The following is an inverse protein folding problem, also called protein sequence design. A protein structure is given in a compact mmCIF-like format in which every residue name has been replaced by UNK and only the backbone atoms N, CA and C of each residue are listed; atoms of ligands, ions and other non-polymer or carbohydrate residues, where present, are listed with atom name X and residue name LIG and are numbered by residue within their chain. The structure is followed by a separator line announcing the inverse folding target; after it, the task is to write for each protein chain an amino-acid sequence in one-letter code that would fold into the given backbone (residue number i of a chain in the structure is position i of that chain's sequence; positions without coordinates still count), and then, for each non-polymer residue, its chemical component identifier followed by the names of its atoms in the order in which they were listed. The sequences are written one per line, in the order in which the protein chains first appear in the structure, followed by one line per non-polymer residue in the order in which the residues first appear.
data_IF_565065591223
#
_entry.id   IF_565065591223
#
_cell.length_a   1.000
_cell.length_b   1.000
_cell.length_c   1.000
_cell.angle_alpha   90.00
_cell.angle_beta   90.00
_cell.angle_gamma   90.00
#
_symmetry.space_group_name_H-M   'P 1'
#
loop_
_entity.id
_entity.type
_entity.pdbx_description
1 polymer ?
#
# COMPACT_ATOMS: atom_id res chain seq x y z
N UNK A 1 -24.17 -23.43 -6.73
CA UNK A 1 -23.73 -23.15 -5.82
C UNK A 1 -22.23 -23.72 -5.54
N UNK A 2 -22.03 -24.83 -5.53
CA UNK A 2 -20.57 -25.06 -5.17
C UNK A 2 -19.24 -24.71 -6.40
N UNK A 3 -19.92 -24.87 -7.26
CA UNK A 3 -18.99 -24.45 -8.52
C UNK A 3 -18.57 -22.69 -8.48
N UNK A 4 -19.75 -21.83 -8.04
CA UNK A 4 -19.16 -20.53 -7.80
C UNK A 4 -18.51 -20.30 -6.51
N UNK A 5 -18.61 -20.76 -5.63
CA UNK A 5 -17.65 -20.73 -4.41
C UNK A 5 -16.46 -21.25 -4.99
N UNK A 6 -16.42 -22.14 -5.62
CA UNK A 6 -14.86 -22.29 -6.28
C UNK A 6 -14.51 -21.36 -7.15
N UNK A 7 -15.42 -21.05 -7.81
CA UNK A 7 -14.81 -19.76 -8.77
C UNK A 7 -14.72 -18.58 -8.50
N UNK A 8 -15.50 -18.32 -7.79
CA UNK A 8 -14.82 -16.89 -6.51
C UNK A 8 -13.24 -17.06 -5.74
N UNK A 9 -13.40 -18.47 -4.86
CA UNK A 9 -12.26 -18.36 -4.40
C UNK A 9 -11.08 -18.26 -5.30
N UNK A 10 -11.03 -18.80 -6.30
CA UNK A 10 -10.10 -18.79 -7.71
C UNK A 10 -9.72 -17.59 -8.37
N UNK A 11 -10.53 -16.52 -8.18
CA UNK A 11 -11.13 -15.13 -8.43
C UNK A 11 -9.92 -14.12 -7.10
N UNK A 12 -10.31 -14.97 -6.01
CA UNK A 12 -9.45 -14.56 -4.77
C UNK A 12 -8.22 -14.51 -5.02
N UNK A 13 -8.28 -15.66 -5.43
CA UNK A 13 -6.77 -15.96 -5.32
C UNK A 13 -5.80 -15.26 -6.20
N UNK A 14 -6.87 -15.56 -7.41
CA UNK A 14 -5.42 -14.28 -8.45
C UNK A 14 -5.62 -13.19 -8.30
N UNK A 15 -6.26 -12.32 -7.91
CA UNK A 15 -6.30 -10.89 -7.13
C UNK A 15 -5.17 -10.61 -6.49
N UNK A 16 -5.08 -11.90 -5.29
CA UNK A 16 -3.66 -11.82 -4.45
C UNK A 16 -2.31 -12.00 -5.19
N UNK A 17 -2.41 -12.89 -5.88
CA UNK A 17 -1.60 -12.82 -6.93
C UNK A 17 -0.71 -11.59 -7.85
N UNK A 18 -1.98 -11.47 -8.12
CA UNK A 18 -1.66 -9.94 -9.54
C UNK A 18 -2.04 -9.04 -9.04
N UNK A 19 -1.78 -8.60 -7.69
CA UNK A 19 -1.75 -7.22 -7.18
C UNK A 19 -0.40 -6.64 -6.57
N UNK A 20 -0.01 -4.93 -6.91
CA UNK A 20 1.34 -4.58 -7.09
C UNK A 20 2.15 -4.87 -5.77
N UNK A 21 1.62 -5.60 -4.78
CA UNK A 21 2.36 -6.60 -3.78
C UNK A 21 2.26 -8.12 -3.78
N UNK A 22 1.29 -9.02 -4.89
CA UNK A 22 0.91 -10.19 -4.27
C UNK A 22 2.00 -11.09 -3.90
N UNK A 23 1.30 -12.19 -3.28
CA UNK A 23 2.07 -13.23 -2.88
C UNK A 23 2.09 -14.28 -4.17
N UNK A 24 2.89 -15.13 -4.76
CA UNK A 24 3.19 -16.20 -5.26
C UNK A 24 2.16 -17.07 -4.86
N UNK A 25 2.01 -18.32 -5.71
CA UNK A 25 1.14 -19.45 -5.50
C UNK A 25 1.66 -20.33 -4.23
N UNK A 26 3.23 -20.14 -4.70
CA UNK A 26 3.51 -21.03 -3.22
C UNK A 26 3.34 -20.54 -2.09
N UNK A 27 3.63 -19.44 -1.83
CA UNK A 27 2.96 -18.37 -0.67
C UNK A 27 1.66 -18.99 -0.22
N UNK A 28 0.81 -18.56 -0.60
CA UNK A 28 -0.62 -18.78 -0.69
C UNK A 28 -0.91 -20.35 -0.67
N UNK A 29 -0.24 -21.35 -1.30
CA UNK A 29 -0.35 -22.84 -1.10
C UNK A 29 0.19 -23.34 0.45
N UNK A 30 1.14 -22.49 0.83
CA UNK A 30 1.67 -22.48 2.22
C UNK A 30 1.20 -22.11 3.39
N UNK A 31 0.52 -20.95 3.32
CA UNK A 31 -0.42 -20.24 4.28
C UNK A 31 -1.83 -21.01 4.81
N UNK A 32 -2.38 -21.79 3.60
CA UNK A 32 -3.59 -22.93 3.39
C UNK A 32 -3.11 -24.30 3.68
N UNK A 33 -1.60 -24.26 4.66
CA UNK A 33 -1.21 -25.92 4.69
C UNK A 33 -1.20 -26.90 3.65
N UNK A 34 -1.13 -26.20 2.43
CA UNK A 34 -1.59 -27.06 0.91
C UNK A 34 -0.20 -27.25 0.50
N UNK A 35 -0.05 -28.80 -0.24
CA UNK A 35 0.54 -29.10 -1.02
C UNK A 35 0.46 -28.39 -2.22
N UNK A 36 1.28 -28.18 -3.24
CA UNK A 36 1.24 -27.60 -4.54
C UNK A 36 0.90 -28.06 -5.38
N UNK A 37 0.39 -29.47 -5.53
CA UNK A 37 -0.07 -30.31 -6.12
C UNK A 37 -1.64 -29.67 -5.51
N UNK A 38 -2.37 -30.00 -4.69
CA UNK A 38 -3.75 -30.18 -4.23
C UNK A 38 -3.92 -28.66 -4.49
N UNK A 39 -3.17 -27.72 -4.29
CA UNK A 39 -3.90 -26.19 -4.55
C UNK A 39 -3.69 -26.18 -5.79
N UNK A 40 -2.77 -26.57 -6.54
CA UNK A 40 -3.00 -26.78 -8.63
C UNK A 40 -4.55 -26.97 -8.66
N UNK A 41 -5.22 -28.33 -8.23
CA UNK A 41 -6.04 -28.83 -8.33
C UNK A 41 -6.68 -27.76 -8.10
N UNK A 42 -7.28 -27.43 -6.95
CA UNK A 42 -8.08 -26.22 -6.63
C UNK A 42 -8.54 -25.30 -7.40
N UNK A 43 -7.28 -24.63 -8.22
CA UNK A 43 -7.20 -23.91 -9.31
C UNK A 43 -7.69 -24.06 -10.26
N UNK A 44 -7.56 -24.92 -10.98
CA UNK A 44 -8.02 -25.74 -11.58
C UNK A 44 -9.19 -25.90 -12.00
N UNK A 45 -10.05 -26.06 -10.54
CA UNK A 45 -11.23 -26.21 -10.37
C UNK A 45 -11.86 -27.95 -10.35
N UNK A 46 -10.37 -28.64 -10.16
CA UNK A 46 -10.96 -30.01 -10.32
C UNK A 46 -11.51 -30.41 -9.06
N UNK A 47 -10.84 -30.05 -7.89
CA UNK A 47 -11.33 -29.96 -6.11
C UNK A 47 -11.72 -28.69 -5.91
N UNK A 48 -13.11 -29.18 -5.26
CA UNK A 48 -13.42 -28.13 -4.19
C UNK A 48 -12.92 -27.95 -2.98
N UNK A 49 -12.72 -26.50 -3.28
CA UNK A 49 -11.73 -25.53 -1.70
C UNK A 49 -12.85 -26.48 -0.41
N UNK A 50 -12.74 -26.14 0.56
CA UNK A 50 -13.21 -26.89 1.77
C UNK A 50 -13.24 -25.29 2.31
N UNK A 51 -14.77 -25.28 3.45
CA UNK A 51 -14.94 -24.34 4.02
C UNK A 51 -14.15 -23.77 5.33
N UNK A 52 -13.08 -24.55 5.66
CA UNK A 52 -12.53 -24.37 6.65
C UNK A 52 -11.17 -23.26 5.88
N UNK A 53 -10.14 -24.07 4.77
CA UNK A 53 -9.89 -23.44 4.18
C UNK A 53 -10.03 -21.76 3.21
N UNK A 54 -11.47 -21.94 2.92
CA UNK A 54 -11.60 -20.35 2.50
C UNK A 54 -11.74 -19.34 4.00
N UNK A 55 -12.06 -19.77 5.18
CA UNK A 55 -11.98 -18.99 6.28
C UNK A 55 -10.84 -18.36 6.60
N UNK A 56 -9.57 -20.00 6.74
CA UNK A 56 -8.33 -19.48 6.82
C UNK A 56 -7.45 -17.95 5.84
N UNK A 57 -7.88 -18.44 4.65
CA UNK A 57 -7.72 -17.46 3.36
C UNK A 57 -8.15 -16.12 3.49
N UNK A 58 -9.27 -16.05 3.80
CA UNK A 58 -10.53 -15.24 4.43
C UNK A 58 -9.61 -14.24 4.97
N UNK A 59 -9.83 -15.02 6.31
CA UNK A 59 -8.62 -14.22 7.38
C UNK A 59 -7.37 -13.81 6.98
N UNK A 60 -6.77 -14.17 6.52
CA UNK A 60 -5.28 -13.63 5.98
C UNK A 60 -5.08 -12.58 5.06
N UNK A 61 -5.48 -13.08 4.12
CA UNK A 61 -5.48 -12.06 3.14
C UNK A 61 -6.92 -10.79 2.70
N UNK A 62 -7.80 -10.40 4.46
CA UNK A 62 -8.71 -9.66 4.40
C UNK A 62 -9.72 -9.80 3.27
N UNK A 63 -9.95 -10.43 3.02
CA UNK A 63 -10.79 -10.88 1.78
C UNK A 63 -12.32 -11.48 2.74
N UNK A 64 -13.66 -10.96 1.67
CA UNK A 64 -15.21 -10.82 2.41
C UNK A 64 -15.23 -12.70 2.32
N UNK A 65 -15.84 -13.53 3.61
CA UNK A 65 -16.56 -14.60 3.49
C UNK A 65 -17.86 -14.56 2.61
N UNK A 66 -18.67 -13.72 3.07
CA UNK A 66 -19.94 -13.06 2.17
C UNK A 66 -19.46 -12.97 0.55
N UNK A 67 -18.70 -12.54 0.10
CA UNK A 67 -18.62 -12.11 -1.10
C UNK A 67 -18.25 -14.09 -1.73
N UNK A 68 -17.60 -14.57 -1.13
CA UNK A 68 -17.22 -16.29 -1.66
C UNK A 68 -18.55 -16.80 -1.47
N UNK A 69 -18.50 -17.10 -0.76
CA UNK A 69 -20.07 -17.97 -0.07
C UNK A 69 -21.08 -17.73 -1.17
N UNK A 70 -21.75 -16.82 -1.10
CA UNK A 70 -23.02 -16.01 -1.42
C UNK A 70 -22.44 -15.27 -2.63
N UNK A 71 -21.49 -14.05 -3.02
CA UNK A 71 -21.66 -13.15 -3.96
C UNK A 71 -22.03 -12.09 -3.81
N UNK A 72 -22.30 -11.50 -2.76
CA UNK A 72 -22.80 -10.38 -2.13
C UNK A 72 -21.25 -9.52 -1.28
N UNK A 73 -21.59 -7.87 -1.85
CA UNK A 73 -20.69 -6.94 -1.15
C UNK A 73 -19.41 -7.22 -2.22
N UNK A 74 -18.63 -6.35 -1.32
CA UNK A 74 -16.95 -6.43 -2.00
C UNK A 74 -16.29 -7.49 -1.73
N UNK A 75 -15.42 -8.08 -2.43
CA UNK A 75 -14.21 -8.87 -2.37
C UNK A 75 -13.62 -8.64 -1.25
N UNK A 76 -12.87 -7.14 -1.12
CA UNK A 76 -11.96 -7.22 0.13
C UNK A 76 -12.78 -6.21 1.28
N UNK A 77 -12.41 -6.98 2.31
CA UNK A 77 -13.16 -6.00 3.43
C UNK A 77 -12.24 -4.41 3.64
N UNK A 78 -13.06 -3.86 3.35
CA UNK A 78 -12.20 -1.96 3.77
C UNK A 78 -12.39 -2.47 5.29
N UNK A 79 -11.29 -2.20 5.74
CA UNK A 79 -10.80 -2.11 7.31
C UNK A 79 -11.72 -1.22 7.89
N UNK A 80 -12.12 -0.44 7.34
CA UNK A 80 -12.73 0.94 8.15
C UNK A 80 -14.43 0.80 8.40
N UNK A 81 -14.75 -0.32 8.07
CA UNK A 81 -16.20 -0.75 8.15
C UNK A 81 -16.63 -2.32 8.29
N UNK A 82 -15.70 -2.87 9.26
CA UNK A 82 -16.28 -4.13 9.85
C UNK A 82 -17.53 -3.83 10.72
N UNK A 83 -18.50 -3.52 10.58
CA UNK A 83 -19.70 -3.29 11.05
C UNK A 83 -20.15 -4.39 12.69
N UNK A 84 -19.08 -5.53 12.60
CA UNK A 84 -18.88 -6.78 13.26
C UNK A 84 -18.09 -6.67 14.31
N UNK A 85 -17.70 -5.60 15.35
CA UNK A 85 -17.19 -5.65 16.54
C UNK A 85 -17.89 -4.71 17.29
N UNK A 86 -18.37 -5.51 18.19
CA UNK A 86 -19.32 -4.51 19.55
C UNK A 86 -18.47 -4.88 20.83
N UNK A 87 -17.24 -4.52 20.86
CA UNK A 87 -16.60 -4.16 21.82
C UNK A 87 -15.01 -3.79 21.62
N UNK A 88 -15.37 -1.88 21.57
CA UNK A 88 -14.10 -1.51 21.13
C UNK A 88 -13.77 -1.60 22.62
N UNK A 89 -12.54 -1.93 23.01
CA UNK A 89 -11.65 -1.52 24.25
C UNK A 89 -11.22 -0.23 24.06
N UNK A 90 -11.63 0.60 25.30
CA UNK A 90 -11.38 2.09 25.20
C UNK A 90 -9.52 2.76 24.32
N UNK A 91 -8.89 1.28 25.38
CA UNK A 91 -7.48 1.39 24.81
C UNK A 91 -7.21 1.48 23.02
N UNK A 92 -7.59 0.61 22.32
CA UNK A 92 -7.50 0.87 20.71
C UNK A 92 -8.02 2.10 20.17
N UNK A 93 -8.82 2.75 20.79
CA UNK A 93 -9.59 3.97 20.27
C UNK A 93 -8.33 5.23 20.20
N UNK A 94 -8.19 5.23 21.76
CA UNK A 94 -7.00 5.88 22.14
C UNK A 94 -6.44 5.89 21.31
N UNK A 95 -5.44 5.31 21.31
CA UNK A 95 -4.08 4.39 20.32
C UNK A 95 -4.35 4.89 18.62
N UNK A 96 -5.61 4.77 18.34
CA UNK A 96 -5.96 5.16 16.51
C UNK A 96 -6.01 6.74 16.88
N UNK A 97 -6.57 7.93 18.07
CA UNK A 97 -6.61 8.83 17.93
C UNK A 97 -5.42 9.69 18.16
N UNK A 98 -4.16 9.03 19.08
CA UNK A 98 -2.88 8.94 18.78
C UNK A 98 -2.01 9.07 17.74
N UNK A 99 -2.40 8.16 16.97
CA UNK A 99 -1.77 8.01 16.37
C UNK A 99 -2.08 8.88 14.96
N UNK A 100 -3.21 9.10 14.93
CA UNK A 100 -3.66 9.91 14.01
C UNK A 100 -3.32 11.17 14.14
N UNK A 101 -3.34 11.86 15.68
CA UNK A 101 -2.69 12.70 15.68
C UNK A 101 -1.24 13.17 15.43
N UNK A 102 -0.36 12.61 16.06
CA UNK A 102 1.19 11.86 15.27
C UNK A 102 1.43 12.08 13.55
N UNK A 103 0.35 11.54 12.99
CA UNK A 103 0.78 11.63 11.68
C UNK A 103 0.05 12.66 11.17
N UNK A 104 -0.87 13.69 11.75
CA UNK A 104 -0.85 15.04 10.84
C UNK A 104 -0.28 15.95 11.12
N UNK A 105 0.55 16.05 12.31
CA UNK A 105 1.81 16.53 13.15
C UNK A 105 3.17 16.36 12.05
N UNK A 106 3.70 15.00 12.03
CA UNK A 106 4.44 14.51 10.86
C UNK A 106 4.57 15.27 9.70
N UNK A 107 3.52 15.45 9.09
CA UNK A 107 2.54 15.64 7.32
C UNK A 107 2.93 17.37 7.40
N UNK A 108 2.55 18.18 9.12
CA UNK A 108 2.99 19.66 8.82
C UNK A 108 4.58 19.88 8.87
N UNK A 109 5.05 19.30 9.93
CA UNK A 109 6.32 19.21 9.86
C UNK A 109 6.85 18.76 8.27
N UNK A 110 6.64 17.90 7.90
CA UNK A 110 7.12 17.50 6.35
C UNK A 110 7.22 18.57 5.22
N UNK A 111 5.86 18.59 5.71
CA UNK A 111 5.73 20.42 4.78
C UNK A 111 6.66 21.72 4.96
N UNK A 112 6.85 21.62 5.98
CA UNK A 112 7.58 23.30 6.64
C UNK A 112 8.79 22.53 6.11
N UNK A 113 9.62 21.37 6.13
CA UNK A 113 10.98 21.24 6.09
C UNK A 113 11.23 21.00 4.44
N UNK A 114 10.17 20.89 3.72
CA UNK A 114 10.40 20.65 2.60
C UNK A 114 10.19 22.65 1.87
N UNK A 115 9.61 23.34 2.16
CA UNK A 115 9.73 24.74 2.00
C UNK A 115 10.90 25.30 2.12
N UNK A 116 11.33 24.90 3.76
CA UNK A 116 12.73 25.44 3.70
C UNK A 116 13.77 25.52 2.98
N UNK A 117 13.73 23.98 2.69
CA UNK A 117 14.80 23.31 1.66
C UNK A 117 14.68 23.94 0.35
N UNK A 118 13.51 24.49 -0.01
CA UNK A 118 13.02 24.58 -1.83
C UNK A 118 13.26 26.19 -1.22
N UNK A 119 13.74 27.32 0.02
CA UNK A 119 13.98 28.34 -0.13
C UNK A 119 15.63 28.16 0.02
N UNK A 120 16.06 27.53 0.73
CA UNK A 120 17.69 27.48 1.04
C UNK A 120 18.47 27.02 -0.28
N UNK A 121 17.75 25.95 -1.52
CA UNK A 121 17.64 26.35 -2.89
C UNK A 121 18.04 27.25 -3.45
N UNK A 122 16.84 28.29 -3.18
CA UNK A 122 16.68 29.42 -4.00
C UNK A 122 17.87 30.42 -3.41
N UNK A 123 17.95 30.61 -2.22
CA UNK A 123 19.45 30.92 -1.77
C UNK A 123 20.43 31.25 -2.36
N UNK A 124 20.94 29.81 -2.17
CA UNK A 124 22.09 28.81 -2.83
C UNK A 124 22.37 29.74 -4.17
N UNK A 125 21.34 29.26 -5.01
CA UNK A 125 21.43 29.82 -6.85
C UNK A 125 21.61 31.56 -7.09
N UNK A 126 20.58 31.66 -6.39
CA UNK A 126 21.13 33.64 -5.72
C UNK A 126 22.25 34.37 -5.30
N UNK A 127 22.75 33.24 -4.54
CA UNK A 127 24.75 33.58 -4.09
C UNK A 127 25.46 33.37 -5.46
N UNK A 128 25.78 31.67 -5.87
CA UNK A 128 26.46 31.58 -6.89
C UNK A 128 26.18 32.66 -7.97
N UNK A 129 25.36 32.99 -8.41
CA UNK A 129 24.89 34.42 -9.81
C UNK A 129 25.43 35.53 -9.27
N UNK A 130 25.63 35.79 -7.85
CA UNK A 130 26.05 36.86 -7.72
C UNK A 130 27.28 37.07 -7.21
N UNK A 131 28.01 35.90 -7.23
CA UNK A 131 29.72 35.50 -7.42
C UNK A 131 30.01 35.76 -8.87
N UNK A 132 29.18 35.14 -9.69
CA UNK A 132 29.53 34.83 -10.89
C UNK A 132 29.39 36.09 -11.45
N UNK A 133 28.64 37.27 -11.31
CA UNK A 133 28.92 38.69 -11.63
C UNK A 133 30.05 39.38 -11.08
N UNK A 134 30.02 39.34 -9.69
CA UNK A 134 31.37 40.10 -9.63
C UNK A 134 32.63 39.86 -9.98
N UNK A 135 32.82 38.53 -10.03
CA UNK A 135 33.86 38.05 -11.04
C UNK A 135 33.85 38.43 -12.36
N UNK A 136 32.96 39.04 -13.14
CA UNK A 136 32.84 39.57 -14.31
C UNK A 136 33.43 41.01 -14.19
N UNK A 137 33.23 41.50 -13.13
CA UNK A 137 33.50 43.04 -13.15
C UNK A 137 34.57 43.36 -12.80
N UNK A 138 35.70 42.35 -11.91
CA UNK A 138 37.23 42.78 -11.91
C UNK A 138 37.81 42.69 -12.78
N UNK A 139 37.58 41.84 -13.98
CA UNK A 139 38.91 42.19 -15.47
C UNK A 139 38.13 43.51 -16.38
N UNK A 140 37.94 44.57 -16.54
CA UNK A 140 37.42 44.80 -17.53
C UNK A 140 38.81 44.81 -18.67
N UNK A 141 37.40 44.44 -19.75
CA UNK A 141 38.33 44.18 -20.99
C UNK A 141 39.47 45.49 -21.47
N UNK A 142 40.51 45.20 -21.66
CA UNK A 142 41.46 45.53 -22.20
C UNK A 142 41.15 46.18 -23.72
N UNK A 143 40.57 47.45 -24.24
CA UNK A 143 40.69 47.33 -25.61
C UNK A 143 42.34 47.45 -26.06
N UNK A 144 42.51 46.10 -26.98
CA UNK A 144 43.44 46.62 -28.04
C UNK A 144 43.69 47.69 -28.89
N UNK A 145 44.33 48.52 -28.64
CA UNK A 145 44.17 49.49 -29.46
C UNK A 145 45.23 49.20 -30.80
N UNK A 146 45.23 49.52 -32.52
CA UNK A 146 45.29 48.74 -33.32
C UNK A 146 46.60 49.76 -33.58
#
# INVERSE_FOLDING_TARGET
MKKLINTRFVEAVEFIIYSDNGDNKSKVAAVLDLKPSTFSEILKKRTNVSAELISIFCLYYNISVEWIMIGKGEMTKDWRFSEDDTTVDNQDLENHIKLKEDFEKLKSDYSLLKENNDLLRFKINALEEKERLQDKSIHPATPVDR
#
